data_IF_286644574154
#
_entry.id   IF_286644574154
#
_cell.length_a   1.000
_cell.length_b   1.000
_cell.length_c   1.000
_cell.angle_alpha   90.00
_cell.angle_beta   90.00
_cell.angle_gamma   90.00
#
_symmetry.space_group_name_H-M   'P 1'
#
loop_
_entity.id
_entity.type
_entity.pdbx_description
1 polymer ?
#
# COMPACT_ATOMS: atom_id res chain seq x y z
N UNK A 1 14.54 -2.68 -11.74
CA UNK A 1 13.07 -2.18 -12.39
C UNK A 1 13.85 -1.39 -13.38
N UNK A 2 13.18 -0.81 -14.38
CA UNK A 2 13.36 0.57 -15.16
C UNK A 2 12.49 0.92 -15.31
N UNK A 3 11.95 2.69 -15.50
CA UNK A 3 11.36 3.36 -16.27
C UNK A 3 11.64 3.81 -17.69
N UNK A 4 11.00 3.37 -18.32
CA UNK A 4 10.78 3.18 -19.98
C UNK A 4 9.61 4.05 -20.37
N UNK A 5 10.50 5.59 -20.48
CA UNK A 5 9.23 6.53 -21.78
C UNK A 5 8.99 6.07 -22.85
N UNK A 6 7.53 5.99 -23.09
CA UNK A 6 6.79 5.21 -24.53
C UNK A 6 7.32 6.24 -25.70
N UNK A 7 7.25 5.59 -26.65
CA UNK A 7 7.92 6.50 -28.56
C UNK A 7 6.61 7.59 -28.51
N UNK A 8 6.64 8.37 -28.67
CA UNK A 8 5.93 9.54 -29.13
C UNK A 8 4.48 9.63 -30.24
N UNK A 9 4.05 8.17 -30.92
CA UNK A 9 3.42 8.01 -31.85
C UNK A 9 2.00 7.83 -31.88
N UNK A 10 1.33 8.32 -30.47
CA UNK A 10 -0.22 9.06 -30.03
C UNK A 10 -0.05 9.97 -28.93
N UNK A 11 -0.80 10.83 -29.11
CA UNK A 11 -1.08 11.62 -27.77
C UNK A 11 -0.73 10.66 -26.46
N UNK A 12 -1.54 9.57 -26.29
CA UNK A 12 -1.26 8.75 -25.21
C UNK A 12 -0.21 8.47 -24.68
N UNK A 13 0.53 7.70 -25.52
CA UNK A 13 2.15 7.43 -25.49
C UNK A 13 2.79 8.52 -25.42
N UNK A 14 2.67 9.66 -25.64
CA UNK A 14 3.60 11.03 -25.85
C UNK A 14 4.25 10.89 -24.26
N UNK A 15 3.21 10.90 -22.94
CA UNK A 15 3.24 11.50 -21.74
C UNK A 15 3.32 10.02 -21.20
N UNK A 16 3.37 8.50 -21.74
CA UNK A 16 3.27 7.70 -20.89
C UNK A 16 4.65 7.21 -20.58
N UNK A 17 4.85 7.01 -19.39
CA UNK A 17 6.12 6.49 -18.92
C UNK A 17 5.22 4.69 -18.12
N UNK A 18 5.79 3.73 -18.37
CA UNK A 18 6.30 2.44 -17.58
C UNK A 18 7.26 2.22 -16.74
N UNK A 19 6.46 1.40 -15.75
CA UNK A 19 7.50 0.34 -14.86
C UNK A 19 8.00 -0.80 -15.52
N UNK A 20 9.07 -1.21 -15.73
CA UNK A 20 9.52 -2.82 -16.47
C UNK A 20 10.55 -2.99 -15.54
N UNK A 21 10.26 -4.34 -14.87
CA UNK A 21 10.45 -5.35 -14.23
C UNK A 21 11.02 -6.63 -14.66
N UNK A 22 12.41 -7.05 -15.30
CA UNK A 22 11.94 -8.01 -16.40
C UNK A 22 12.54 -9.27 -15.14
N UNK A 23 12.23 -9.36 -13.31
CA UNK A 23 12.09 -10.14 -12.69
C UNK A 23 10.87 -11.10 -12.23
N UNK A 24 10.07 -10.36 -12.90
CA UNK A 24 8.42 -10.62 -12.27
C UNK A 24 7.41 -11.66 -13.53
N UNK A 25 7.67 -12.61 -12.92
CA UNK A 25 6.77 -13.39 -13.69
C UNK A 25 5.62 -13.32 -14.20
N UNK A 26 5.61 -13.21 -15.72
CA UNK A 26 4.37 -13.12 -16.59
C UNK A 26 3.21 -14.03 -16.85
N UNK A 27 3.93 -15.44 -16.76
CA UNK A 27 2.81 -16.25 -16.49
C UNK A 27 1.27 -16.57 -15.33
N UNK A 28 0.65 -17.29 -15.46
CA UNK A 28 -0.46 -17.43 -14.58
C UNK A 28 -0.09 -17.73 -12.56
N UNK A 29 -0.96 -16.78 -11.62
CA UNK A 29 -0.52 -17.16 -10.61
C UNK A 29 -0.94 -18.27 -10.25
N UNK A 30 -0.54 -18.96 -8.91
CA UNK A 30 -0.70 -20.21 -8.24
C UNK A 30 -2.25 -20.34 -7.82
N UNK A 31 -3.14 -20.92 -8.53
CA UNK A 31 -4.20 -21.03 -8.41
C UNK A 31 -5.04 -21.10 -7.25
N UNK A 32 -4.62 -22.21 -6.46
CA UNK A 32 -4.96 -22.54 -4.84
C UNK A 32 -4.70 -21.21 -4.07
N UNK A 33 -4.25 -20.37 -4.15
CA UNK A 33 -4.03 -18.80 -3.65
C UNK A 33 -4.56 -18.00 -3.86
N UNK A 34 -5.65 -17.99 -5.34
CA UNK A 34 -6.21 -17.21 -5.76
C UNK A 34 -8.17 -17.04 -5.65
N UNK A 35 -8.47 -15.91 -4.98
CA UNK A 35 -9.96 -16.09 -4.91
C UNK A 35 -10.60 -15.02 -5.76
N UNK A 36 -12.10 -15.43 -5.76
CA UNK A 36 -12.77 -14.39 -7.03
C UNK A 36 -12.74 -12.75 -6.17
N UNK A 37 -12.47 -11.70 -6.83
CA UNK A 37 -13.04 -9.98 -6.11
C UNK A 37 -14.32 -9.67 -6.47
N UNK A 38 -14.98 -9.53 -5.43
CA UNK A 38 -16.41 -8.70 -6.23
C UNK A 38 -16.02 -7.54 -5.56
N UNK A 39 -16.32 -6.34 -6.59
CA UNK A 39 -16.53 -5.09 -6.79
C UNK A 39 -17.79 -4.88 -5.88
N UNK A 40 -17.57 -3.58 -4.88
CA UNK A 40 -18.85 -3.18 -4.49
C UNK A 40 -18.88 -1.81 -5.29
N UNK A 41 -17.93 -1.10 -5.47
CA UNK A 41 -17.60 0.23 -6.22
C UNK A 41 -18.32 0.98 -5.84
N UNK A 42 -17.65 1.16 -4.46
CA UNK A 42 -17.81 2.15 -3.43
C UNK A 42 -18.82 2.27 -2.98
N UNK A 43 -20.14 1.42 -2.78
CA UNK A 43 -21.31 1.11 -2.25
C UNK A 43 -21.64 0.46 -1.08
N UNK A 44 -22.00 0.79 -0.28
CA UNK A 44 -22.59 -0.51 1.27
C UNK A 44 -23.18 -1.44 0.64
N UNK A 45 -24.08 -2.08 2.02
CA UNK A 45 -24.55 -3.08 2.17
C UNK A 45 -26.38 -2.28 1.55
N UNK A 46 -26.43 -1.25 1.56
CA UNK A 46 -27.57 -0.65 1.64
C UNK A 46 -28.04 -0.06 -0.15
N UNK A 47 -26.51 -0.05 -0.42
CA UNK A 47 -26.28 0.45 -2.42
C UNK A 47 -26.09 1.75 -1.87
N UNK A 48 -26.31 2.60 -1.07
CA UNK A 48 -25.68 3.88 -1.20
C UNK A 48 -24.43 4.22 -1.14
N UNK A 49 -23.47 5.36 -1.88
CA UNK A 49 -22.18 5.94 -2.05
C UNK A 49 -21.72 6.48 -1.12
N UNK A 50 -21.01 5.30 -0.71
CA UNK A 50 -19.77 5.86 0.96
C UNK A 50 -18.81 6.53 0.39
N UNK A 51 -17.81 5.38 -0.73
CA UNK A 51 -17.05 5.94 -0.98
C UNK A 51 -16.93 6.45 -2.64
N UNK A 52 -16.73 7.96 -2.65
CA UNK A 52 -17.15 8.86 -4.06
C UNK A 52 -15.64 8.09 -5.26
N UNK A 53 -15.95 8.57 -6.72
CA UNK A 53 -15.66 8.50 -8.24
C UNK A 53 -14.38 6.46 -7.85
N UNK A 54 -15.25 6.06 -7.02
CA UNK A 54 -15.12 4.11 -7.42
C UNK A 54 -15.96 3.38 -8.22
N UNK A 55 -15.94 2.55 -9.05
CA UNK A 55 -16.20 1.88 -10.01
C UNK A 55 -16.06 1.46 -11.48
N UNK A 56 -16.66 0.98 -11.90
CA UNK A 56 -16.12 0.45 -13.46
C UNK A 56 -14.43 -0.23 -13.08
N UNK A 57 -13.93 -0.50 -14.20
CA UNK A 57 -12.84 -1.44 -14.15
C UNK A 57 -12.29 -2.65 -14.22
N UNK A 58 -11.34 -3.30 -14.82
CA UNK A 58 -11.09 -4.46 -15.20
C UNK A 58 -11.14 -5.48 -14.03
N UNK A 59 -11.96 -6.62 -14.54
CA UNK A 59 -12.17 -7.43 -13.25
C UNK A 59 -10.81 -7.97 -12.81
N UNK A 60 -10.56 -8.30 -11.54
CA UNK A 60 -9.58 -8.63 -10.80
C UNK A 60 -9.84 -9.81 -9.68
N UNK A 61 -8.56 -10.73 -10.07
CA UNK A 61 -8.38 -11.68 -9.00
C UNK A 61 -7.80 -11.41 -7.69
N UNK A 62 -8.15 -11.62 -6.22
CA UNK A 62 -7.78 -11.49 -5.13
C UNK A 62 -6.34 -12.77 -4.78
N UNK A 63 -5.20 -12.11 -4.50
CA UNK A 63 -4.28 -13.17 -4.32
C UNK A 63 -4.23 -13.21 -2.45
N UNK A 64 -4.43 -14.55 -2.25
CA UNK A 64 -4.04 -14.43 -0.58
C UNK A 64 -2.70 -14.04 0.13
N UNK A 65 -2.27 -13.49 0.67
CA UNK A 65 -1.22 -13.15 0.65
C UNK A 65 -1.07 -13.07 2.44
N UNK A 66 0.08 -13.80 2.76
CA UNK A 66 0.09 -14.04 4.22
C UNK A 66 0.92 -12.89 4.76
N UNK A 67 -0.20 -12.05 5.49
CA UNK A 67 0.64 -10.96 6.37
C UNK A 67 0.54 -11.15 8.09
N UNK A 68 0.50 -12.72 8.50
CA UNK A 68 0.81 -13.28 9.66
C UNK A 68 2.34 -13.42 9.77
N UNK A 69 2.48 -14.19 8.23
CA UNK A 69 3.72 -14.67 9.09
C UNK A 69 4.16 -15.33 10.34
N UNK A 70 3.16 -16.19 10.27
CA UNK A 70 2.99 -17.01 11.48
C UNK A 70 3.84 -18.46 11.00
N UNK A 71 4.47 -19.22 10.57
CA UNK A 71 4.96 -20.49 10.01
C UNK A 71 6.27 -20.16 10.86
N UNK A 72 6.86 -20.34 11.73
CA UNK A 72 7.85 -19.87 12.24
C UNK A 72 8.74 -21.32 12.48
N UNK A 73 10.01 -21.16 12.44
CA UNK A 73 11.03 -22.17 12.36
C UNK A 73 11.08 -23.06 11.24
N UNK A 74 10.54 -22.54 9.61
CA UNK A 74 10.28 -23.42 8.73
C UNK A 74 10.59 -22.57 7.70
N UNK A 75 11.44 -22.65 6.91
CA UNK A 75 12.74 -21.63 6.03
C UNK A 75 11.49 -22.16 4.99
N UNK A 76 11.58 -20.94 4.14
CA UNK A 76 10.84 -21.05 2.83
C UNK A 76 11.89 -20.49 1.76
N UNK A 77 11.72 -20.88 0.25
CA UNK A 77 12.50 -20.64 -1.17
C UNK A 77 11.76 -19.71 -2.16
N UNK A 78 11.85 -18.64 -2.32
CA UNK A 78 11.32 -17.61 -3.34
C UNK A 78 11.52 -18.52 -4.74
N UNK A 79 9.98 -18.77 -4.97
CA UNK A 79 9.88 -19.67 -6.28
C UNK A 79 10.18 -18.40 -7.55
N UNK A 80 8.68 -17.25 -7.27
CA UNK A 80 8.72 -16.48 -8.50
C UNK A 80 8.57 -15.19 -7.69
N UNK A 81 9.22 -14.35 -8.44
CA UNK A 81 7.76 -12.97 -8.04
C UNK A 81 6.83 -12.56 -9.45
N UNK A 82 5.64 -12.26 -8.64
CA UNK A 82 4.50 -11.86 -9.33
C UNK A 82 3.97 -10.69 -9.16
N UNK A 83 3.41 -9.90 -10.40
CA UNK A 83 2.35 -8.69 -10.41
C UNK A 83 1.28 -9.50 -9.57
N UNK A 84 0.84 -8.15 -8.69
CA UNK A 84 -0.85 -8.45 -8.68
C UNK A 84 -1.42 -7.09 -8.63
N UNK A 85 -2.69 -7.12 -9.17
CA UNK A 85 -3.27 -6.07 -9.77
C UNK A 85 -4.08 -5.06 -8.33
N UNK A 86 -4.01 -5.98 -7.59
CA UNK A 86 -4.93 -5.31 -6.24
C UNK A 86 -4.28 -4.33 -5.25
N UNK A 87 -2.88 -4.32 -5.52
CA UNK A 87 -1.63 -3.57 -4.55
C UNK A 87 -0.22 -2.89 -5.60
N UNK A 88 0.06 -2.08 -4.70
CA UNK A 88 1.36 -1.34 -6.03
C UNK A 88 2.47 -2.24 -5.73
N UNK A 89 2.69 -2.43 -4.35
CA UNK A 89 3.78 -3.65 -4.41
C UNK A 89 3.70 -5.00 -5.53
N UNK A 90 5.01 -5.43 -5.74
CA UNK A 90 5.16 -7.41 -6.23
C UNK A 90 5.29 -8.08 -5.48
N UNK A 91 4.97 -9.59 -5.02
CA UNK A 91 4.47 -10.24 -4.38
C UNK A 91 5.80 -11.20 -4.77
N UNK A 92 6.03 -11.90 -4.04
CA UNK A 92 6.38 -13.56 -4.15
C UNK A 92 5.81 -14.55 -3.60
N UNK A 93 5.89 -15.59 -4.52
CA UNK A 93 5.45 -16.91 -4.23
C UNK A 93 6.74 -17.78 -3.80
N UNK A 94 6.20 -18.36 -2.50
CA UNK A 94 7.27 -19.06 -1.54
C UNK A 94 7.03 -20.15 -0.99
N UNK A 95 7.38 -21.13 -1.49
CA UNK A 95 7.79 -22.81 -0.99
C UNK A 95 8.29 -22.91 0.16
N UNK A 96 7.85 -23.65 1.11
CA UNK A 96 7.78 -23.77 2.61
C UNK A 96 8.79 -25.38 2.40
N UNK A 97 9.78 -25.61 3.10
CA UNK A 97 10.19 -27.02 3.22
C UNK A 97 8.84 -28.09 3.30
N UNK A 98 8.01 -27.73 4.07
CA UNK A 98 7.07 -28.60 4.26
C UNK A 98 6.08 -28.67 3.03
N UNK A 99 6.13 -28.52 1.59
CA UNK A 99 5.71 -28.61 0.63
C UNK A 99 4.59 -27.07 0.67
N UNK A 100 4.35 -26.25 1.68
CA UNK A 100 3.12 -25.54 1.84
C UNK A 100 3.54 -24.27 0.60
N UNK A 101 3.12 -23.49 0.36
CA UNK A 101 2.83 -22.64 -0.63
C UNK A 101 2.66 -21.31 -0.35
N UNK A 102 2.94 -19.93 0.11
CA UNK A 102 2.51 -18.82 0.58
C UNK A 102 2.70 -17.81 -0.50
N UNK A 103 1.88 -16.75 -0.60
CA UNK A 103 2.42 -15.45 -1.23
C UNK A 103 2.74 -14.37 -0.07
N UNK A 104 4.04 -13.92 -0.28
CA UNK A 104 4.43 -12.93 0.59
C UNK A 104 4.55 -11.64 -0.13
N UNK A 105 4.40 -10.53 0.51
CA UNK A 105 5.03 -8.68 0.45
C UNK A 105 6.65 -9.12 -0.68
N UNK A 106 6.86 -8.99 -1.76
CA UNK A 106 8.29 -8.94 -2.20
C UNK A 106 9.11 -7.56 -1.46
N UNK A 107 10.20 -7.91 -0.92
CA UNK A 107 11.26 -6.48 -0.72
C UNK A 107 12.13 -6.36 -1.42
N UNK A 108 12.49 -5.14 -1.73
CA UNK A 108 13.49 -4.72 -2.84
C UNK A 108 14.46 -5.18 -2.88
N UNK A 109 14.89 -5.79 -3.79
CA UNK A 109 16.59 -6.66 -3.81
C UNK A 109 16.00 -7.96 -3.76
N UNK A 110 14.84 -8.79 -3.33
CA UNK A 110 14.66 -10.14 -3.51
C UNK A 110 14.66 -10.91 -4.76
N UNK A 111 15.43 -11.56 -5.13
CA UNK A 111 15.38 -12.85 -6.24
C UNK A 111 15.07 -13.65 -5.97
N UNK A 112 14.31 -14.78 -7.14
CA UNK A 112 13.93 -15.92 -7.03
C UNK A 112 15.12 -16.74 -6.34
N UNK A 113 14.79 -18.14 -6.13
CA UNK A 113 15.86 -18.67 -5.15
C UNK A 113 16.01 -18.06 -3.48
N UNK A 114 15.67 -16.96 -3.47
CA UNK A 114 16.69 -16.45 -1.81
C UNK A 114 15.32 -17.11 -0.93
N UNK A 115 16.23 -17.62 0.56
CA UNK A 115 15.73 -17.68 1.16
C UNK A 115 14.72 -16.77 2.58
N UNK A 116 14.05 -17.11 2.64
CA UNK A 116 13.23 -16.43 3.86
C UNK A 116 12.71 -17.49 4.90
N UNK A 117 12.64 -16.64 6.22
CA UNK A 117 11.75 -17.68 7.34
C UNK A 117 11.58 -16.66 8.01
N UNK A 118 10.84 -17.11 9.04
CA UNK A 118 9.81 -16.39 10.32
C UNK A 118 10.02 -16.87 11.89
N UNK A 119 10.13 -16.06 12.67
CA UNK A 119 10.65 -16.30 14.05
C UNK A 119 11.54 -15.66 14.89
N UNK A 120 11.23 -15.98 16.08
CA UNK A 120 11.83 -14.94 17.05
C UNK A 120 13.46 -15.37 16.66
N UNK A 121 14.23 -16.68 16.36
CA UNK A 121 15.68 -16.74 16.61
C UNK A 121 15.59 -16.40 15.00
N UNK A 122 15.27 -16.33 14.00
CA UNK A 122 15.61 -15.66 12.41
C UNK A 122 16.63 -14.97 12.39
N UNK A 123 17.49 -15.23 11.46
CA UNK A 123 18.41 -14.62 11.10
C UNK A 123 17.79 -12.99 10.44
N UNK A 124 18.60 -11.94 11.08
CA UNK A 124 18.75 -10.39 10.43
C UNK A 124 18.97 -10.27 8.84
N UNK A 125 17.80 -10.78 8.21
CA UNK A 125 18.28 -10.69 6.76
C UNK A 125 17.16 -10.06 6.32
N UNK A 126 17.21 -9.57 5.11
CA UNK A 126 15.95 -9.18 4.17
C UNK A 126 14.57 -9.84 4.06
N UNK A 127 14.08 -9.81 3.86
CA UNK A 127 12.45 -10.85 3.95
C UNK A 127 12.12 -11.64 4.80
N UNK A 128 12.78 -11.94 6.16
CA UNK A 128 13.13 -12.19 7.22
C UNK A 128 11.79 -11.20 7.88
N UNK A 129 10.78 -12.69 8.91
CA UNK A 129 10.02 -11.59 9.91
C UNK A 129 9.94 -12.10 11.30
N UNK A 130 9.65 -11.03 12.31
CA UNK A 130 10.31 -11.65 13.67
C UNK A 130 9.68 -10.57 14.44
N UNK A 131 9.46 -10.44 15.42
CA UNK A 131 8.86 -9.85 16.89
C UNK A 131 10.04 -8.49 16.70
N UNK A 132 9.26 -7.36 17.19
CA UNK A 132 10.13 -6.14 17.29
C UNK A 132 11.35 -6.17 17.97
N UNK A 133 10.89 -7.01 19.22
CA UNK A 133 12.14 -7.08 20.07
C UNK A 133 13.18 -7.77 19.86
N UNK A 134 13.57 -8.51 18.96
CA UNK A 134 14.41 -9.17 18.38
C UNK A 134 15.22 -8.61 17.08
N UNK A 135 14.55 -7.16 16.48
CA UNK A 135 15.00 -6.61 15.69
C UNK A 135 15.86 -5.33 16.61
N UNK A 136 17.13 -5.29 15.50
CA UNK A 136 17.95 -3.85 16.13
C UNK A 136 17.24 -2.64 15.70
N UNK A 137 17.76 -1.84 16.69
CA UNK A 137 17.02 -0.37 16.67
C UNK A 137 17.79 0.27 15.10
N UNK A 138 17.67 0.86 14.28
CA UNK A 138 17.49 1.81 13.03
C UNK A 138 17.76 0.66 12.12
N UNK A 139 17.11 -0.48 12.34
CA UNK A 139 16.62 -1.31 10.91
C UNK A 139 15.54 -0.53 10.36
N UNK A 140 15.64 -0.59 9.08
CA UNK A 140 14.50 -0.63 8.28
C UNK A 140 13.69 -1.85 7.94
N UNK A 141 12.56 -1.63 8.52
CA UNK A 141 11.36 -2.35 8.39
C UNK A 141 9.91 -2.58 7.82
N UNK A 142 9.10 -3.25 7.31
CA UNK A 142 8.10 -2.99 6.58
C UNK A 142 7.01 -4.44 7.02
N UNK A 143 5.53 -4.14 6.32
CA UNK A 143 4.47 -5.14 6.79
C UNK A 143 4.98 -4.99 7.82
N UNK A 144 4.69 -4.03 9.12
CA UNK A 144 4.47 -3.87 10.80
C UNK A 144 3.26 -4.64 11.36
N UNK A 145 3.20 -5.35 11.95
CA UNK A 145 1.49 -4.92 12.85
C UNK A 145 1.27 -4.10 13.81
N UNK A 146 -0.08 -4.32 13.58
CA UNK A 146 -0.27 -3.09 14.81
C UNK A 146 -1.50 -3.60 16.27
N UNK A 147 -1.12 -5.10 16.15
CA UNK A 147 -1.90 -6.15 17.55
C UNK A 147 -0.97 -7.14 17.30
N UNK A 148 -0.41 -7.60 17.75
CA UNK A 148 -0.03 -9.00 18.16
C UNK A 148 -0.53 -10.23 17.16
N UNK A 149 -0.40 -10.50 16.51
CA UNK A 149 -0.96 -11.75 15.83
C UNK A 149 -2.08 -11.59 14.66
N UNK A 150 -2.18 -10.04 14.14
CA UNK A 150 -3.54 -9.22 13.58
C UNK A 150 -2.49 -9.50 12.04
N UNK A 151 -1.43 -9.53 11.92
CA UNK A 151 -0.88 -9.65 10.52
C UNK A 151 -0.34 -8.31 10.25
N UNK A 152 0.02 -7.81 8.94
CA UNK A 152 0.42 -6.48 8.96
C UNK A 152 -0.09 -5.67 8.32
N UNK A 153 0.10 -4.16 8.97
CA UNK A 153 -1.12 -3.52 8.60
C UNK A 153 -0.38 -1.74 8.18
N UNK A 154 1.14 -2.05 8.18
CA UNK A 154 1.70 -0.33 8.21
C UNK A 154 2.54 -0.98 6.81
N UNK A 155 3.22 -0.49 6.54
CA UNK A 155 4.48 -0.26 5.43
C UNK A 155 4.11 -1.49 4.17
N UNK A 156 3.31 -1.15 3.59
CA UNK A 156 2.61 -2.33 2.74
C UNK A 156 2.48 -2.18 1.70
N UNK A 157 2.54 -0.88 0.92
CA UNK A 157 3.17 -0.29 -0.31
C UNK A 157 4.34 -0.39 -0.87
N UNK A 158 4.17 0.07 -2.35
CA UNK A 158 5.52 -0.20 -2.75
C UNK A 158 6.51 0.82 -2.35
N UNK A 159 7.75 0.56 -2.46
CA UNK A 159 9.14 1.38 -1.98
C UNK A 159 8.22 2.08 -0.16
N UNK A 160 7.83 1.41 0.52
CA UNK A 160 7.48 1.53 1.73
C UNK A 160 8.27 1.03 2.78
N UNK A 161 9.09 1.75 3.38
CA UNK A 161 10.14 1.54 4.48
C UNK A 161 9.61 2.41 5.81
N UNK A 162 9.82 1.82 6.85
CA UNK A 162 9.63 1.63 8.59
C UNK A 162 11.01 2.28 9.17
N UNK A 163 11.41 3.07 9.61
CA UNK A 163 12.54 3.03 10.35
C UNK A 163 12.13 2.74 11.83
N UNK A 164 13.28 1.80 12.10
CA UNK A 164 12.99 1.63 13.76
C UNK A 164 13.60 2.24 14.19
N UNK A 165 13.69 3.47 15.55
CA UNK A 165 14.12 4.81 15.99
C UNK A 165 14.78 4.16 17.37
N UNK A 166 14.06 3.73 17.90
CA UNK A 166 14.01 3.62 19.49
C UNK A 166 13.22 2.41 19.99
N UNK A 167 14.25 2.35 21.37
CA UNK A 167 13.25 0.73 22.11
C UNK A 167 12.68 1.71 23.64
N UNK A 168 11.64 1.94 24.08
CA UNK A 168 11.14 2.32 25.37
C UNK A 168 10.34 1.04 26.05
N UNK A 169 10.82 1.00 26.92
CA UNK A 169 9.46 -0.30 27.90
C UNK A 169 9.29 -1.53 26.90
N UNK A 170 8.14 -1.78 26.94
CA UNK A 170 7.55 -2.88 25.83
C UNK A 170 7.04 -2.28 24.44
N UNK A 171 7.19 -0.56 24.18
CA UNK A 171 6.98 -0.47 22.76
C UNK A 171 8.54 -0.04 21.90
N UNK A 172 8.18 -0.22 20.76
CA UNK A 172 9.10 0.03 19.69
C UNK A 172 8.59 1.75 19.01
N UNK A 173 9.23 2.46 19.15
CA UNK A 173 9.32 3.69 17.90
C UNK A 173 9.51 3.73 16.82
N UNK A 174 8.42 3.78 15.92
CA UNK A 174 8.80 3.67 14.49
C UNK A 174 8.61 4.59 13.58
N UNK A 175 9.21 5.40 12.98
CA UNK A 175 8.92 6.36 12.26
C UNK A 175 8.35 5.85 11.02
N UNK A 176 7.46 6.33 9.93
CA UNK A 176 6.42 5.93 9.32
C UNK A 176 7.18 6.72 7.46
N UNK A 177 6.88 6.63 6.50
CA UNK A 177 7.21 7.26 5.37
C UNK A 177 6.87 8.26 5.51
N UNK A 178 5.57 8.93 6.34
CA UNK A 178 4.59 10.33 6.03
C UNK A 178 5.32 10.88 7.36
N UNK A 179 6.58 10.43 7.82
CA UNK A 179 7.03 11.01 8.89
C UNK A 179 6.38 11.34 10.20
N UNK A 180 5.51 10.67 10.83
CA UNK A 180 4.85 10.65 11.67
C UNK A 180 5.66 9.62 12.30
N UNK A 181 5.64 9.67 13.84
CA UNK A 181 6.43 8.83 14.87
C UNK A 181 5.27 7.82 15.83
N UNK A 182 5.24 6.60 15.92
CA UNK A 182 4.61 5.95 16.31
C UNK A 182 4.99 5.08 17.32
N UNK A 183 4.20 4.76 18.47
CA UNK A 183 4.10 3.54 19.04
C UNK A 183 4.35 2.00 18.80
N UNK A 184 4.43 1.13 18.63
CA UNK A 184 3.95 -0.41 18.72
C UNK A 184 4.39 -1.21 19.62
N UNK A 185 3.77 -2.44 19.88
CA UNK A 185 4.03 -3.08 21.10
C UNK A 185 5.55 -4.35 20.38
N UNK A 186 6.34 -4.43 21.32
CA UNK A 186 7.01 -5.24 20.61
C UNK A 186 7.07 -6.23 20.44
N UNK A 187 6.58 -6.70 21.00
CA UNK A 187 5.79 -8.36 20.31
C UNK A 187 4.97 -8.40 18.82
N UNK A 188 4.81 -7.35 18.13
CA UNK A 188 3.98 -7.31 17.09
C UNK A 188 5.61 -7.53 16.07
N UNK A 189 4.80 -7.93 14.91
CA UNK A 189 6.10 -8.70 14.00
C UNK A 189 6.11 -7.36 12.88
N UNK A 190 7.25 -7.44 11.86
CA UNK A 190 7.35 -6.60 10.94
C UNK A 190 8.39 -7.65 10.58
N UNK A 191 8.67 -7.05 9.14
CA UNK A 191 9.65 -8.13 8.08
C UNK A 191 11.05 -6.92 7.71
N UNK A 192 11.99 -7.30 7.77
CA UNK A 192 13.21 -6.66 7.59
C UNK A 192 13.17 -6.27 5.99
N UNK A 193 13.94 -4.88 5.92
CA UNK A 193 13.82 -4.64 4.70
C UNK A 193 12.69 -3.39 4.40
N UNK A 194 13.12 -2.79 3.22
CA UNK A 194 11.31 -2.06 2.40
C UNK A 194 10.99 -2.87 1.32
N UNK A 195 9.66 -2.71 1.40
CA UNK A 195 8.79 -2.72 -0.07
C UNK A 195 9.25 -2.34 -1.41
N UNK A 196 9.37 -3.66 -2.28
CA UNK A 196 10.24 -3.50 -3.74
C UNK A 196 8.82 -2.62 -4.67
N UNK A 197 9.27 -2.55 -5.92
CA UNK A 197 8.73 -1.75 -6.84
C UNK A 197 8.80 -0.08 -6.30
N UNK A 198 9.51 0.38 -6.03
CA UNK A 198 10.24 1.87 -5.26
C UNK A 198 9.03 2.92 -6.77
N UNK A 199 9.30 2.53 -7.69
CA UNK A 199 9.20 3.25 -9.04
C UNK A 199 7.79 3.37 -9.55
N UNK A 200 7.10 2.53 -8.83
CA UNK A 200 5.53 2.26 -8.63
C UNK A 200 5.06 3.58 -8.76
N UNK A 201 5.59 4.64 -8.43
CA UNK A 201 4.57 6.16 -7.85
C UNK A 201 5.32 7.00 -9.23
N UNK A 202 6.41 6.62 -9.73
CA UNK A 202 6.71 7.56 -11.06
C UNK A 202 5.98 7.48 -12.26
N UNK A 203 5.32 6.29 -12.68
CA UNK A 203 4.84 5.47 -13.81
C UNK A 203 3.55 6.84 -14.14
N UNK A 204 3.61 7.09 -15.43
CA UNK A 204 2.61 8.31 -15.79
C UNK A 204 1.58 7.10 -17.27
N UNK A 205 0.06 7.56 -16.32
CA UNK A 205 -0.42 6.72 -17.11
C UNK A 205 -0.93 6.75 -18.49
N UNK A 206 -0.77 8.34 -19.29
CA UNK A 206 -0.73 9.04 -20.58
C UNK A 206 -2.49 9.43 -20.60
N UNK A 207 -3.46 8.02 -20.31
CA UNK A 207 -4.89 8.72 -20.80
C UNK A 207 -5.51 8.54 -19.87
N UNK A 208 -6.66 9.45 -19.68
CA UNK A 208 -7.55 9.12 -18.94
C UNK A 208 -8.52 7.90 -18.83
N UNK A 209 -8.90 6.76 -19.71
CA UNK A 209 -9.02 5.90 -19.81
C UNK A 209 -8.29 4.91 -18.86
N UNK A 210 -7.21 5.06 -19.18
CA UNK A 210 -5.67 4.08 -18.23
C UNK A 210 -6.09 4.10 -16.24
N UNK A 211 -6.94 5.59 -16.12
CA UNK A 211 -7.45 5.45 -14.97
C UNK A 211 -8.64 4.95 -14.86
N UNK A 212 -10.07 5.04 -15.82
CA UNK A 212 -11.04 4.08 -15.40
C UNK A 212 -10.63 2.75 -15.46
N UNK A 213 -9.59 1.63 -16.16
CA UNK A 213 -9.71 0.58 -16.08
C UNK A 213 -9.11 0.23 -14.51
N UNK A 214 -8.53 1.39 -13.81
CA UNK A 214 -8.36 1.17 -12.58
C UNK A 214 -9.47 0.95 -11.60
N UNK A 215 -10.84 1.45 -12.11
CA UNK A 215 -12.37 1.61 -11.02
C UNK A 215 -11.77 2.88 -10.64
N UNK A 216 -11.14 3.88 -11.04
CA UNK A 216 -11.25 5.55 -10.62
C UNK A 216 -12.44 5.98 -11.68
N UNK A 217 -13.20 7.04 -11.07
CA UNK A 217 -14.24 7.22 -11.93
C UNK A 217 -13.43 8.74 -12.03
N UNK A 218 -14.38 9.67 -13.34
CA UNK A 218 -14.08 11.24 -13.17
C UNK A 218 -14.33 11.79 -12.00
N UNK A 219 -13.97 13.15 -11.44
CA UNK A 219 -14.19 13.67 -10.65
C UNK A 219 -14.56 15.29 -11.13
N UNK A 220 -15.48 15.79 -10.85
CA UNK A 220 -15.47 17.04 -11.02
C UNK A 220 -15.84 18.04 -10.14
N UNK A 221 -14.14 19.15 -10.21
CA UNK A 221 -14.29 20.16 -9.43
C UNK A 221 -15.16 20.89 -8.64
N UNK A 222 -15.22 21.26 -7.78
CA UNK A 222 -16.42 22.15 -6.74
C UNK A 222 -17.00 23.29 -7.19
N UNK A 223 -15.78 24.00 -8.19
CA UNK A 223 -16.22 25.24 -8.43
C UNK A 223 -16.80 25.17 -10.06
N UNK A 224 -17.05 23.94 -10.24
CA UNK A 224 -17.75 23.51 -11.83
C UNK A 224 -19.17 22.84 -11.46
N UNK A 225 -19.17 23.09 -10.48
CA UNK A 225 -20.77 22.86 -9.94
C UNK A 225 -21.65 23.87 -9.31
N UNK A 226 -22.89 23.44 -9.07
CA UNK A 226 -24.09 24.58 -8.84
C UNK A 226 -23.82 24.83 -7.57
N UNK A 227 -24.31 25.98 -7.02
CA UNK A 227 -24.51 26.21 -5.25
C UNK A 227 -24.42 25.09 -4.41
N UNK A 228 -25.85 24.41 -5.11
CA UNK A 228 -26.50 23.25 -4.58
C UNK A 228 -25.67 22.20 -4.01
N UNK A 229 -24.71 21.96 -5.23
CA UNK A 229 -23.89 20.97 -5.16
C UNK A 229 -22.47 20.62 -4.51
N UNK A 230 -22.29 22.26 -4.02
CA UNK A 230 -20.75 22.47 -3.26
C UNK A 230 -20.82 23.61 -3.24
N UNK A 231 -20.26 23.85 -1.82
CA UNK A 231 -19.84 25.12 -1.29
C UNK A 231 -19.01 26.26 -2.12
N UNK A 232 -18.26 25.70 -3.08
CA UNK A 232 -17.65 26.60 -4.22
C UNK A 232 -18.58 26.49 -5.14
N UNK A 233 -19.35 26.50 -5.97
CA UNK A 233 -20.51 26.34 -6.83
C UNK A 233 -21.11 27.93 -7.21
N UNK A 234 -21.37 27.82 -8.28
CA UNK A 234 -21.93 28.91 -8.84
C UNK A 234 -21.29 29.93 -9.40
N UNK A 235 -21.62 31.06 -9.66
CA UNK A 235 -21.00 32.46 -10.25
C UNK A 235 -21.18 32.17 -12.36
N UNK A 236 -20.54 33.20 -12.57
CA UNK A 236 -20.96 33.94 -13.93
C UNK A 236 -19.53 33.19 -14.94
N UNK A 237 -19.63 32.03 -15.36
CA UNK A 237 -17.89 31.47 -16.59
C UNK A 237 -17.34 31.24 -15.46
N UNK A 238 -15.94 31.62 -15.63
CA UNK A 238 -15.01 30.93 -15.33
C UNK A 238 -14.60 31.70 -13.58
N UNK A 239 -15.12 31.47 -12.42
CA UNK A 239 -15.61 31.85 -11.09
C UNK A 239 -14.14 30.79 -10.22
N UNK A 240 -13.46 31.87 -9.20
CA UNK A 240 -12.61 31.58 -8.29
C UNK A 240 -13.89 30.74 -7.08
N UNK A 241 -13.22 30.00 -6.02
CA UNK A 241 -13.75 29.39 -4.86
C UNK A 241 -14.82 30.21 -4.49
N UNK A 242 -14.33 31.49 -3.71
CA UNK A 242 -14.92 32.51 -3.06
C UNK A 242 -14.68 32.49 -1.86
N UNK A 243 -14.30 31.17 -1.33
CA UNK A 243 -13.63 31.13 -0.06
C UNK A 243 -12.59 30.35 0.15
N UNK A 244 -12.08 29.90 1.23
CA UNK A 244 -11.46 28.57 2.14
C UNK A 244 -11.76 27.17 1.26
N UNK A 245 -10.55 26.99 1.03
CA UNK A 245 -10.76 25.24 0.25
C UNK A 245 -11.42 24.80 1.23
N UNK A 246 -12.95 23.95 0.77
CA UNK A 246 -13.92 22.82 1.81
C UNK A 246 -14.00 21.82 1.11
N UNK A 247 -14.64 20.66 1.75
CA UNK A 247 -14.99 19.68 0.93
C UNK A 247 -17.03 19.82 0.44
N UNK A 248 -17.57 19.04 -0.08
CA UNK A 248 -18.93 18.85 -0.42
C UNK A 248 -19.57 19.29 0.97
N UNK A 249 -18.87 19.02 1.66
CA UNK A 249 -19.83 18.51 3.27
C UNK A 249 -19.45 19.97 4.53
N UNK A 250 -18.81 21.42 3.74
CA UNK A 250 -18.36 22.32 4.10
C UNK A 250 -16.85 22.12 5.47
N UNK A 251 -16.45 20.85 5.21
CA UNK A 251 -15.16 20.60 6.12
C UNK A 251 -14.01 21.09 5.53
N UNK A 252 -13.15 21.79 5.98
CA UNK A 252 -11.71 22.54 5.53
C UNK A 252 -10.79 21.42 4.70
N UNK A 253 -10.30 22.03 3.63
CA UNK A 253 -9.78 20.63 3.16
C UNK A 253 -8.24 20.89 3.53
N UNK A 254 -7.96 22.28 3.78
CA UNK A 254 -6.74 22.39 4.09
C UNK A 254 -6.59 22.53 5.77
N UNK A 255 -5.33 22.17 6.25
CA UNK A 255 -4.82 22.74 7.97
C UNK A 255 -5.96 21.85 8.83
N UNK A 256 -7.29 21.12 8.63
CA UNK A 256 -8.41 20.58 9.92
C UNK A 256 -7.94 19.19 9.94
N UNK A 257 -7.95 18.83 11.20
CA UNK A 257 -7.53 17.85 11.56
C UNK A 257 -8.82 16.64 11.35
N UNK A 258 -8.77 15.52 10.46
CA UNK A 258 -9.34 14.96 10.30
C UNK A 258 -9.63 13.70 11.23
N UNK A 259 -8.50 13.11 12.06
CA UNK A 259 -8.13 11.76 12.84
C UNK A 259 -9.04 12.25 14.23
N UNK A 260 -9.85 11.41 14.27
CA UNK A 260 -10.46 11.33 15.94
C UNK A 260 -10.82 10.35 16.28
N UNK A 261 -9.67 9.26 16.22
CA UNK A 261 -9.53 8.02 17.20
C UNK A 261 -8.87 8.21 18.30
N UNK A 262 -9.53 8.21 19.32
CA UNK A 262 -9.11 8.72 20.56
C UNK A 262 -8.08 6.99 21.40
N UNK A 263 -8.62 5.91 20.80
CA UNK A 263 -7.96 5.18 21.09
C UNK A 263 -6.80 4.91 20.85
N UNK A 264 -6.50 5.02 20.35
CA UNK A 264 -4.92 4.85 19.60
C UNK A 264 -4.34 6.51 19.24
N UNK A 265 -4.96 7.29 19.80
CA UNK A 265 -3.90 8.56 19.79
C UNK A 265 -2.78 8.81 20.52
N UNK A 266 -2.94 7.97 21.66
CA UNK A 266 -1.81 7.83 22.75
C UNK A 266 -0.70 7.36 22.31
N UNK A 267 -0.78 6.53 21.16
CA UNK A 267 0.07 5.91 20.29
C UNK A 267 1.31 6.90 18.80
N UNK A 268 0.45 7.72 18.95
CA UNK A 268 1.43 8.74 18.15
C UNK A 268 2.30 9.44 18.63
N UNK A 269 3.22 9.43 18.95
CA UNK A 269 4.34 10.20 19.48
C UNK A 269 4.50 11.43 19.08
N UNK A 270 4.64 11.83 17.68
CA UNK A 270 5.01 12.68 16.78
C UNK A 270 4.60 12.63 15.49
N UNK A 271 3.26 13.80 15.09
CA UNK A 271 2.63 13.49 13.69
C UNK A 271 3.30 14.45 12.61
N UNK A 272 3.24 13.49 11.56
CA UNK A 272 3.38 14.19 10.28
C UNK A 272 3.39 15.60 10.04
N UNK A 273 4.88 16.29 9.80
CA UNK A 273 5.01 17.82 9.56
C UNK A 273 3.98 18.10 8.23
N UNK A 274 3.43 18.82 8.41
CA UNK A 274 2.73 19.74 7.30
C UNK A 274 3.92 19.85 6.39
#
# INVERSE_FOLDING_TARGET
MALVKQKPTTPARRGMVRVVSPEVYRGKPFAPLVTAKRTVDGRNNAGRITVRHRGGGHKRRYRVIDFRRNKDGIPARVERIEYDPNRSANIALCLYEDGERRYVVAPQGMKVGDRIASGPDTPIAMGNAMPLRNIPVGTIVHCVELKIGKGAQLGRSAGAGIQYLAREGNYAQLRLRSGEVRRVHLGCRATIGEVGNSEHALRKLGKAGAKRWRGIRPTVRGVAMNPVDHPHGGGEGRTSGGRDPVSPWGVPTKGYRTRHNKRTAGMVMRRRKK
#
